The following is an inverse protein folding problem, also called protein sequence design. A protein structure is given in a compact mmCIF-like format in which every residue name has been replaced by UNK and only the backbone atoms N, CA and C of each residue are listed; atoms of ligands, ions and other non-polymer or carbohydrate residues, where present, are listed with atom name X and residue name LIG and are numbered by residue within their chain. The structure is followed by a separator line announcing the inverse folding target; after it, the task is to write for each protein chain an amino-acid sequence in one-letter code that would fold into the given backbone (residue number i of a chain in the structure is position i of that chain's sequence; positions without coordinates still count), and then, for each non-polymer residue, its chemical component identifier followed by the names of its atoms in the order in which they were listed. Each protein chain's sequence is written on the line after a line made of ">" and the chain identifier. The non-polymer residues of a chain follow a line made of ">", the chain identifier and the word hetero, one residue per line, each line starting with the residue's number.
data_IF_276912192129
#
_entry.id   IF_276912192129
#
_cell.length_a   1.000
_cell.length_b   1.000
_cell.length_c   1.000
_cell.angle_alpha   90.00
_cell.angle_beta   90.00
_cell.angle_gamma   90.00
#
_symmetry.space_group_name_H-M   'P 1'
#
loop_
_entity.id
_entity.type
_entity.pdbx_description
1 polymer ?
#
# COMPACT_ATOMS: atom_id res chain seq x y z
N UNK A 1 -19.41 38.47 11.84
CA UNK A 1 -19.74 37.40 11.63
C UNK A 1 -20.10 36.47 10.23
N UNK A 2 -20.73 37.31 9.14
CA UNK A 2 -20.75 36.67 8.06
C UNK A 2 -19.59 36.34 6.93
N UNK A 3 -18.69 37.33 6.86
CA UNK A 3 -17.56 37.18 6.40
C UNK A 3 -16.62 35.87 6.95
N UNK A 4 -16.65 36.25 8.47
CA UNK A 4 -16.08 34.87 8.81
C UNK A 4 -16.74 33.21 8.38
N UNK A 5 -17.93 33.08 8.60
CA UNK A 5 -18.53 32.06 7.75
C UNK A 5 -18.29 32.20 6.38
N UNK A 6 -18.31 32.76 5.47
CA UNK A 6 -18.13 32.40 4.01
C UNK A 6 -16.42 32.66 4.09
N UNK A 7 -15.61 33.00 4.89
CA UNK A 7 -14.23 32.30 4.53
C UNK A 7 -14.00 30.85 5.64
N UNK A 8 -14.81 30.70 6.45
CA UNK A 8 -14.95 28.93 6.51
C UNK A 8 -15.61 28.02 5.55
N UNK A 9 -16.52 28.49 4.98
CA UNK A 9 -17.36 28.06 3.50
C UNK A 9 -16.01 28.03 2.60
N UNK A 10 -15.36 28.62 1.88
CA UNK A 10 -14.17 28.86 1.34
C UNK A 10 -13.57 27.89 1.53
N UNK A 11 -13.02 27.76 2.97
CA UNK A 11 -12.12 27.04 3.47
C UNK A 11 -12.26 25.29 3.59
N UNK A 12 -13.89 25.25 3.51
CA UNK A 12 -14.45 24.17 3.30
C UNK A 12 -14.31 23.66 1.96
N UNK A 13 -14.73 24.53 1.09
CA UNK A 13 -14.96 24.01 -0.33
C UNK A 13 -13.40 24.01 -1.15
N UNK A 14 -12.27 24.55 -0.58
CA UNK A 14 -10.97 24.61 -1.30
C UNK A 14 -10.91 22.82 -1.76
N UNK A 15 -10.63 22.40 -2.82
CA UNK A 15 -10.21 21.32 -2.82
C UNK A 15 -9.02 20.88 -2.00
N UNK A 16 -9.03 19.50 -1.72
CA UNK A 16 -8.18 18.96 -0.74
C UNK A 16 -7.08 18.73 -1.58
N UNK A 17 -5.87 19.12 -1.95
CA UNK A 17 -4.95 18.54 -2.54
C UNK A 17 -5.04 16.60 -2.64
N UNK A 18 -5.02 16.22 -4.16
CA UNK A 18 -4.93 14.53 -4.05
C UNK A 18 -3.87 14.28 -3.31
N UNK A 19 -4.41 13.38 -2.45
CA UNK A 19 -3.56 12.39 -1.79
C UNK A 19 -3.26 11.05 -3.03
N UNK A 20 -2.42 10.95 -3.63
CA UNK A 20 -1.94 10.20 -4.63
C UNK A 20 -1.59 8.72 -3.77
N UNK A 21 -2.43 7.56 -4.48
CA UNK A 21 -1.71 6.31 -3.65
C UNK A 21 -0.98 5.49 -4.43
N UNK A 22 0.01 5.09 -3.24
CA UNK A 22 1.57 4.26 -3.87
C UNK A 22 0.95 2.81 -3.53
N UNK A 23 1.66 1.67 -4.50
CA UNK A 23 1.42 0.41 -4.46
C UNK A 23 1.48 0.06 -3.24
N UNK A 24 0.28 -1.00 -2.60
CA UNK A 24 0.26 -1.95 -1.16
C UNK A 24 1.44 -2.38 -0.56
N UNK A 25 2.41 -2.96 -1.40
CA UNK A 25 3.53 -3.73 -1.29
C UNK A 25 4.75 -2.71 -0.88
N UNK A 26 4.60 -1.51 -1.53
CA UNK A 26 5.57 -0.45 -1.39
C UNK A 26 5.59 0.32 -0.13
N UNK A 27 4.16 0.56 0.28
CA UNK A 27 4.13 1.22 1.72
C UNK A 27 4.53 -0.14 3.13
N UNK A 28 4.48 -0.95 2.90
CA UNK A 28 5.10 -2.06 3.41
C UNK A 28 7.00 -1.93 3.51
N UNK A 29 7.50 -2.30 2.54
CA UNK A 29 8.61 -1.48 2.05
C UNK A 29 9.03 -0.46 2.44
N UNK A 30 8.36 0.62 2.30
CA UNK A 30 8.65 1.86 3.77
C UNK A 30 8.42 1.60 4.60
N UNK A 31 7.61 1.36 5.54
CA UNK A 31 7.79 0.84 6.96
C UNK A 31 9.28 0.08 7.33
N UNK A 32 9.62 -0.88 6.30
CA UNK A 32 11.03 -1.48 7.19
C UNK A 32 11.65 -1.01 6.44
N UNK A 33 12.02 0.09 5.37
CA UNK A 33 13.46 0.71 5.42
C UNK A 33 13.46 1.85 6.67
N UNK A 34 12.03 2.53 6.94
CA UNK A 34 11.92 3.27 8.14
C UNK A 34 12.23 2.56 9.61
N UNK A 35 12.03 1.34 9.51
CA UNK A 35 11.65 0.63 10.82
C UNK A 35 12.73 1.31 11.95
N UNK A 36 14.28 0.54 11.80
CA UNK A 36 14.88 1.03 12.56
C UNK A 36 15.52 2.85 12.74
N UNK A 37 15.41 3.52 12.18
CA UNK A 37 15.13 4.59 11.60
C UNK A 37 14.51 5.80 12.02
N UNK A 38 13.30 5.34 12.14
CA UNK A 38 12.26 6.28 12.63
C UNK A 38 10.72 5.61 13.30
N UNK A 39 10.33 4.95 12.81
CA UNK A 39 9.29 4.35 13.39
C UNK A 39 9.23 3.47 14.78
N UNK A 40 10.58 2.58 15.04
CA UNK A 40 11.21 2.22 16.00
C UNK A 40 11.28 3.44 17.29
N UNK A 41 12.05 4.06 16.55
CA UNK A 41 12.78 5.31 17.73
C UNK A 41 11.58 5.50 18.45
N UNK A 42 10.65 6.11 17.23
CA UNK A 42 9.32 6.90 17.82
C UNK A 42 8.72 6.00 18.80
N UNK A 43 8.50 5.26 18.69
CA UNK A 43 7.43 3.69 19.51
C UNK A 43 8.28 3.39 20.89
N UNK A 44 9.56 3.91 21.05
CA UNK A 44 10.07 3.56 22.79
C UNK A 44 10.45 4.73 23.26
N UNK A 45 10.13 5.90 22.17
CA UNK A 45 10.15 7.12 23.16
C UNK A 45 9.13 7.14 23.64
N UNK A 46 8.07 6.93 23.04
CA UNK A 46 6.29 7.37 23.48
C UNK A 46 5.61 5.82 24.56
N UNK A 47 6.42 4.58 24.02
CA UNK A 47 6.02 3.56 24.91
C UNK A 47 7.41 2.96 24.90
N UNK A 48 8.27 2.77 25.89
CA UNK A 48 9.40 2.83 26.26
C UNK A 48 9.59 0.73 26.33
N UNK A 49 10.56 0.09 26.83
CA UNK A 49 10.85 -1.54 27.40
C UNK A 49 10.46 -2.40 26.32
N UNK A 50 10.34 -2.30 25.14
CA UNK A 50 9.15 -3.04 24.13
C UNK A 50 10.37 -4.44 24.01
N UNK A 51 10.06 -5.45 24.26
CA UNK A 51 10.40 -6.43 23.92
C UNK A 51 10.67 -7.01 22.75
N UNK A 52 11.94 -7.59 21.67
CA UNK A 52 11.35 -7.94 20.76
C UNK A 52 10.11 -8.60 19.81
N UNK A 53 9.36 -9.64 20.37
CA UNK A 53 8.26 -10.08 20.71
C UNK A 53 7.21 -8.94 20.15
N UNK A 54 7.45 -7.76 21.32
CA UNK A 54 6.04 -6.51 21.12
C UNK A 54 6.70 -5.71 20.20
N UNK A 55 8.16 -5.72 19.95
CA UNK A 55 8.49 -5.13 18.23
C UNK A 55 7.95 -5.56 17.61
N UNK A 56 7.88 -6.98 17.30
CA UNK A 56 7.27 -7.46 15.82
C UNK A 56 5.85 -7.53 15.78
N UNK A 57 5.10 -7.41 16.79
CA UNK A 57 3.49 -7.62 17.23
C UNK A 57 3.44 -5.40 16.64
N UNK A 58 3.86 -4.59 17.13
CA UNK A 58 3.99 -3.14 16.76
C UNK A 58 4.25 -2.96 15.36
N UNK A 59 4.85 -3.91 15.01
CA UNK A 59 5.29 -3.80 13.46
C UNK A 59 4.44 -4.35 12.31
N UNK A 60 3.68 -4.92 13.21
CA UNK A 60 2.73 -5.84 11.87
C UNK A 60 1.55 -4.74 12.01
N UNK A 61 1.19 -3.99 12.83
CA UNK A 61 0.30 -2.84 13.26
C UNK A 61 0.79 -1.80 12.32
N UNK A 62 2.00 -1.63 12.45
CA UNK A 62 2.47 -0.52 11.69
C UNK A 62 2.58 -0.92 9.91
N UNK A 63 2.69 -2.36 9.37
CA UNK A 63 2.46 -2.00 8.29
C UNK A 63 0.35 -2.27 7.87
N UNK A 64 -0.12 -2.66 8.93
CA UNK A 64 -1.36 -2.24 8.61
C UNK A 64 -2.09 -0.80 8.75
N UNK A 65 -1.46 -0.18 9.43
CA UNK A 65 -1.87 1.08 9.18
C UNK A 65 -1.37 1.66 7.83
N UNK A 66 0.06 1.37 7.45
CA UNK A 66 0.70 1.78 6.14
C UNK A 66 0.18 1.50 5.01
N UNK A 67 -1.00 0.39 5.04
CA UNK A 67 -1.70 -0.16 3.41
C UNK A 67 -3.35 0.20 3.57
N UNK A 68 -3.90 0.82 4.88
CA UNK A 68 -5.43 0.66 5.69
C UNK A 68 -6.49 1.36 4.24
N UNK A 69 -5.63 2.72 3.84
CA UNK A 69 -6.36 3.58 3.17
C UNK A 69 -6.67 2.95 1.56
N UNK A 70 -5.79 1.76 1.33
CA UNK A 70 -6.17 1.29 0.15
C UNK A 70 -7.37 -0.23 -0.11
N UNK A 71 -7.21 -0.50 1.45
CA UNK A 71 -8.39 -1.71 1.28
C UNK A 71 -9.71 -1.59 0.86
N UNK A 72 -10.04 0.08 0.47
CA UNK A 72 -11.54 -0.30 -0.06
C UNK A 72 -11.65 -0.26 -1.69
N UNK A 73 -10.48 -0.67 -2.13
CA UNK A 73 -10.32 -1.14 -3.50
C UNK A 73 -10.11 -2.25 -3.65
N UNK A 74 -10.08 -2.94 -2.77
CA UNK A 74 -9.57 -5.10 -2.71
C UNK A 74 -11.20 -5.59 -2.63
N UNK A 75 -11.56 -6.61 -2.88
CA UNK A 75 -12.88 -7.10 -2.62
C UNK A 75 -13.23 -6.94 -0.94
N UNK A 76 -14.93 -6.82 -1.85
CA UNK A 76 -15.50 -6.37 -0.37
C UNK A 76 -14.92 -5.12 0.48
N UNK A 77 -14.25 -4.02 -0.46
CA UNK A 77 -13.81 -2.68 0.43
C UNK A 77 -14.83 -1.79 -0.55
N UNK A 78 -15.11 -0.71 0.18
CA UNK A 78 -15.67 0.80 0.22
C UNK A 78 -14.99 1.52 -0.59
N UNK A 79 -14.99 1.89 -2.02
CA UNK A 79 -14.46 2.96 -2.39
C UNK A 79 -14.37 4.13 -1.75
N UNK A 80 -15.61 4.70 -1.07
CA UNK A 80 -15.91 5.90 -0.60
C UNK A 80 -15.12 6.09 0.60
N UNK A 81 -14.21 4.86 1.19
CA UNK A 81 -13.64 4.80 2.50
C UNK A 81 -12.15 5.07 1.80
N UNK A 82 -11.75 4.51 0.96
CA UNK A 82 -10.69 4.66 0.36
C UNK A 82 -10.37 6.33 0.02
N UNK A 83 -11.40 6.70 -0.82
CA UNK A 83 -11.02 8.08 -1.62
C UNK A 83 -11.76 9.12 -0.34
N UNK A 84 -12.04 9.13 1.02
CA UNK A 84 -12.30 9.62 2.05
C UNK A 84 -10.63 9.74 2.99
N UNK A 85 -9.79 8.53 2.80
CA UNK A 85 -9.17 8.64 3.22
C UNK A 85 -7.82 9.07 3.08
N UNK A 86 -7.87 9.22 1.31
CA UNK A 86 -6.74 9.55 0.57
C UNK A 86 -7.29 11.08 0.53
N UNK A 87 -8.12 11.28 -0.49
CA UNK A 87 -8.26 12.95 -1.20
C UNK A 87 -9.61 13.63 -0.15
N UNK A 88 -9.57 13.11 0.89
CA UNK A 88 -11.02 14.16 2.09
C UNK A 88 -10.20 14.64 3.37
N UNK A 89 -9.82 15.78 3.63
CA UNK A 89 -9.33 15.28 5.01
C UNK A 89 -7.98 14.53 5.35
N UNK A 90 -7.43 14.26 4.72
CA UNK A 90 -6.81 12.52 5.12
C UNK A 90 -5.35 13.43 6.11
N UNK A 91 -4.87 14.24 6.01
CA UNK A 91 -4.03 14.88 7.46
C UNK A 91 -4.82 14.55 8.73
N UNK A 92 -6.16 15.05 8.36
CA UNK A 92 -6.90 15.20 9.75
C UNK A 92 -6.93 13.78 10.06
N UNK A 93 -7.38 13.47 9.16
CA UNK A 93 -7.61 11.57 9.71
C UNK A 93 -6.48 10.81 10.72
N UNK A 94 -5.19 11.11 9.91
CA UNK A 94 -3.78 10.78 10.07
C UNK A 94 -3.48 11.04 11.70
N UNK A 95 -3.81 12.42 11.72
CA UNK A 95 -3.80 13.19 13.16
C UNK A 95 -4.83 12.92 14.33
N UNK A 96 -6.26 12.05 13.96
CA UNK A 96 -6.85 11.58 14.65
C UNK A 96 -6.57 10.40 15.03
N UNK A 97 -5.97 9.56 14.44
CA UNK A 97 -5.35 7.96 14.64
C UNK A 97 -4.09 8.52 15.29
N UNK A 98 -3.26 9.02 15.16
CA UNK A 98 -2.31 9.68 16.26
C UNK A 98 -2.24 9.86 17.38
N UNK A 99 -3.75 11.14 18.19
CA UNK A 99 -3.69 11.41 18.74
C UNK A 99 -4.83 10.49 19.69
N UNK A 100 -5.61 9.79 19.09
CA UNK A 100 -6.71 8.58 19.76
C UNK A 100 -5.68 7.41 19.91
N UNK A 101 -4.56 7.14 19.77
CA UNK A 101 -4.10 6.14 19.94
C UNK A 101 -3.37 5.92 21.58
N UNK A 102 -3.87 5.08 22.25
CA UNK A 102 -3.60 4.67 23.59
C UNK A 102 -2.67 3.66 23.97
N UNK A 103 -1.92 2.77 22.88
CA UNK A 103 -1.37 1.92 23.17
C UNK A 103 -0.07 1.84 22.00
N UNK A 104 1.03 1.15 22.31
CA UNK A 104 2.56 0.51 21.45
C UNK A 104 1.50 0.32 19.89
N UNK A 105 0.96 -0.48 20.06
CA UNK A 105 0.42 -1.00 18.87
C UNK A 105 -0.53 -0.34 17.85
N UNK A 106 -1.56 0.45 18.84
CA UNK A 106 -2.17 1.76 18.22
C UNK A 106 -1.36 2.57 17.59
N UNK A 107 -0.25 3.01 18.64
CA UNK A 107 0.06 3.91 18.18
C UNK A 107 1.04 3.85 16.76
N UNK A 108 2.06 2.34 16.25
CA UNK A 108 2.45 1.87 15.38
C UNK A 108 1.43 1.76 14.18
N UNK A 109 0.98 1.78 14.56
CA UNK A 109 -0.46 1.62 13.56
C UNK A 109 -0.96 3.05 12.81
N UNK A 110 -0.81 4.27 13.50
CA UNK A 110 -0.80 5.58 13.63
C UNK A 110 0.18 5.73 12.42
N UNK A 111 1.18 5.52 13.41
CA UNK A 111 2.86 5.89 12.30
C UNK A 111 2.65 4.87 11.18
N UNK A 112 1.99 3.96 10.94
CA UNK A 112 2.21 3.34 9.44
C UNK A 112 0.81 4.22 8.86
N UNK A 113 0.29 4.65 9.05
CA UNK A 113 -1.14 5.49 8.69
C UNK A 113 -0.06 7.27 7.77
N UNK A 114 0.17 7.52 9.04
CA UNK A 114 1.04 8.13 8.34
C UNK A 114 2.38 8.43 7.50
N UNK A 115 3.32 7.41 7.60
CA UNK A 115 4.39 6.74 6.22
C UNK A 115 3.57 6.88 5.29
N UNK A 116 2.17 5.85 5.29
CA UNK A 116 1.57 6.23 4.13
C UNK A 116 1.45 8.05 3.43
N UNK A 117 0.77 8.35 4.43
CA UNK A 117 0.19 9.68 3.92
C UNK A 117 1.35 10.59 3.43
N UNK A 118 2.67 10.63 3.94
CA UNK A 118 3.56 11.32 3.34
C UNK A 118 4.53 10.29 2.26
N UNK A 119 4.37 9.12 2.35
CA UNK A 119 5.01 8.55 0.69
C UNK A 119 4.16 8.48 -0.59
N UNK A 120 2.73 9.30 0.10
CA UNK A 120 1.60 9.55 -1.25
C UNK A 120 2.05 11.19 -1.71
N UNK A 121 2.16 11.35 -0.31
CA UNK A 121 2.11 13.19 -1.04
C UNK A 121 3.98 13.91 -1.57
N UNK A 122 4.73 12.90 -1.22
CA UNK A 122 6.15 13.05 -1.64
C UNK A 122 5.81 12.30 -3.43
N UNK A 123 5.96 10.61 -3.16
CA UNK A 123 6.47 10.44 -4.13
C UNK A 123 5.50 10.12 -5.49
N UNK A 124 4.15 10.39 -5.25
CA UNK A 124 3.25 10.89 -6.86
C UNK A 124 3.57 11.73 -7.42
N UNK A 125 3.36 13.38 -6.99
CA UNK A 125 4.56 14.11 -7.90
C UNK A 125 5.63 13.82 -8.18
N UNK A 126 6.46 12.96 -7.74
CA UNK A 126 8.28 12.90 -8.03
C UNK A 126 8.55 11.87 -8.96
N UNK A 127 7.49 10.89 -9.15
CA UNK A 127 7.65 9.61 -9.77
C UNK A 127 6.11 9.39 -10.31
N UNK A 128 5.15 8.68 -10.01
CA UNK A 128 4.19 8.12 -10.64
C UNK A 128 3.48 9.48 -11.87
N UNK A 129 3.46 10.67 -11.75
CA UNK A 129 3.09 11.47 -12.58
C UNK A 129 3.98 11.73 -13.70
N UNK A 130 5.18 11.57 -13.48
CA UNK A 130 5.91 12.43 -14.26
C UNK A 130 6.15 10.81 -15.42
N UNK A 131 5.96 9.52 -15.18
CA UNK A 131 6.48 8.55 -15.87
C UNK A 131 5.31 8.14 -16.22
N UNK A 132 4.08 8.17 -16.11
CA UNK A 132 3.05 7.68 -17.18
C UNK A 132 3.23 8.51 -18.25
N UNK A 133 3.38 9.43 -18.72
CA UNK A 133 3.18 10.30 -19.77
C UNK A 133 4.41 9.26 -20.78
N UNK A 134 5.30 9.12 -20.31
CA UNK A 134 6.45 8.38 -20.83
C UNK A 134 5.90 6.84 -20.98
N UNK A 135 5.54 6.08 -19.70
CA UNK A 135 5.14 4.22 -20.08
C UNK A 135 4.14 4.69 -21.41
N UNK A 136 2.98 5.56 -21.43
CA UNK A 136 1.89 4.95 -21.84
C UNK A 136 1.75 6.66 -22.78
N UNK A 137 2.59 6.72 -23.93
CA UNK A 137 2.60 8.07 -24.83
C UNK A 137 1.49 8.21 -25.33
N UNK A 138 0.61 7.01 -26.09
CA UNK A 138 -0.24 7.26 -27.09
C UNK A 138 -1.46 7.67 -26.25
N UNK A 139 -1.59 6.72 -25.22
CA UNK A 139 -2.83 7.14 -24.02
C UNK A 139 -2.84 8.27 -23.84
N UNK A 140 -1.59 8.63 -23.02
CA UNK A 140 -1.40 10.38 -22.37
C UNK A 140 -1.06 11.78 -22.85
N UNK A 141 -1.12 11.55 -24.77
CA UNK A 141 -0.98 12.28 -25.96
C UNK A 141 -1.45 13.81 -25.63
N UNK A 142 -2.83 13.78 -24.62
CA UNK A 142 -3.61 15.05 -24.78
C UNK A 142 -3.38 15.66 -23.21
N UNK A 143 -2.88 14.89 -22.37
CA UNK A 143 -2.73 15.11 -20.84
C UNK A 143 -1.64 15.97 -20.37
N UNK A 144 -0.31 16.20 -21.01
CA UNK A 144 0.39 16.78 -20.83
C UNK A 144 1.68 15.86 -19.95
N UNK A 145 2.70 16.90 -19.41
CA UNK A 145 4.01 15.88 -19.16
C UNK A 145 3.41 15.42 -17.40
N UNK A 146 2.48 15.87 -17.22
CA UNK A 146 1.90 15.34 -15.62
C UNK A 146 0.75 14.96 -15.49
N UNK A 147 0.80 13.74 -15.18
CA UNK A 147 -0.81 13.10 -15.21
C UNK A 147 -1.13 12.60 -14.22
N UNK A 148 -1.74 13.36 -13.20
CA UNK A 148 -2.78 13.18 -11.97
C UNK A 148 -3.37 11.44 -11.76
N UNK A 149 -3.74 11.26 -10.61
CA UNK A 149 -4.76 10.14 -10.38
C UNK A 149 -5.78 10.22 -10.95
N UNK A 150 -6.76 11.05 -10.43
CA UNK A 150 -7.77 11.85 -11.11
C UNK A 150 -8.06 11.75 -12.97
N UNK A 151 -6.78 11.82 -13.75
CA UNK A 151 -6.98 12.03 -15.24
C UNK A 151 -6.80 10.63 -15.92
N UNK A 152 -5.67 9.80 -14.90
CA UNK A 152 -5.86 8.35 -15.35
C UNK A 152 -5.89 7.18 -14.71
N UNK A 153 -6.91 7.07 -13.78
CA UNK A 153 -6.75 6.61 -12.01
C UNK A 153 -6.31 4.58 -12.91
N UNK A 154 -6.54 4.13 -14.32
CA UNK A 154 -6.25 2.94 -14.33
C UNK A 154 -4.64 2.76 -14.78
N UNK A 155 -3.74 3.33 -15.42
CA UNK A 155 -2.77 3.94 -15.66
C UNK A 155 -2.21 3.99 -14.32
N UNK A 156 -2.30 4.94 -13.62
CA UNK A 156 -1.71 4.90 -11.93
C UNK A 156 -2.19 3.54 -11.77
N UNK A 157 -2.65 3.08 -11.67
CA UNK A 157 -3.24 1.32 -10.86
C UNK A 157 -1.90 0.40 -11.75
N UNK A 158 -1.52 0.65 -12.84
CA UNK A 158 -1.27 -0.29 -13.54
C UNK A 158 0.40 0.32 -13.58
N UNK A 159 0.85 1.46 -12.87
CA UNK A 159 2.69 2.13 -12.94
C UNK A 159 2.32 1.32 -11.34
N UNK A 160 1.59 1.75 -10.59
CA UNK A 160 2.06 1.66 -9.11
C UNK A 160 1.92 -0.40 -9.11
N UNK A 161 1.46 -0.68 -9.94
CA UNK A 161 1.59 -2.68 -9.40
C UNK A 161 2.49 -2.98 -10.36
N UNK A 162 2.93 -2.13 -11.66
CA UNK A 162 4.67 -2.22 -11.62
C UNK A 162 5.70 -2.22 -11.22
N UNK A 163 5.56 -1.26 -9.87
CA UNK A 163 6.59 -0.90 -8.58
C UNK A 163 6.36 -2.31 -8.08
N UNK A 164 5.45 -2.36 -7.70
CA UNK A 164 5.18 -3.72 -6.75
C UNK A 164 6.05 -4.92 -7.17
N UNK A 165 6.07 -5.14 -8.70
CA UNK A 165 6.94 -5.96 -9.38
C UNK A 165 7.79 -6.15 -9.49
N UNK A 166 8.30 -4.22 -9.33
CA UNK A 166 9.66 -4.44 -9.37
C UNK A 166 10.18 -3.72 -8.11
N UNK A 167 9.89 -4.08 -7.13
CA UNK A 167 9.97 -4.38 -5.48
C UNK A 167 10.86 -5.84 -5.23
N UNK A 168 9.65 -6.67 -5.81
CA UNK A 168 9.86 -7.90 -5.74
C UNK A 168 10.66 -8.26 -6.11
N UNK A 169 10.97 -8.08 -7.57
CA UNK A 169 12.31 -8.49 -8.54
C UNK A 169 13.52 -8.24 -8.17
N UNK A 170 13.69 -6.90 -7.72
CA UNK A 170 14.99 -6.20 -6.87
C UNK A 170 15.35 -6.46 -5.53
N UNK A 171 14.59 -7.74 -4.96
CA UNK A 171 14.61 -8.10 -3.94
C UNK A 171 14.52 -7.11 -2.48
N UNK A 172 14.02 -5.40 -2.76
CA UNK A 172 13.85 -4.50 -1.97
C UNK A 172 12.65 -4.83 -1.05
N UNK A 173 11.82 -5.43 -1.17
CA UNK A 173 10.64 -6.46 -1.20
C UNK A 173 11.38 -7.01 0.16
N UNK A 174 11.13 -7.23 1.35
CA UNK A 174 12.09 -8.39 2.62
C UNK A 174 10.51 -9.62 1.84
N UNK A 175 10.97 -10.72 1.98
CA UNK A 175 10.35 -12.38 1.65
C UNK A 175 9.34 -11.85 2.47
N UNK A 176 8.10 -12.87 1.02
CA UNK A 176 6.79 -12.65 1.31
C UNK A 176 6.80 -13.74 2.46
N UNK A 177 7.58 -14.65 2.86
CA UNK A 177 7.66 -15.64 3.89
C UNK A 177 7.95 -14.63 5.48
N UNK A 178 9.14 -13.80 4.97
CA UNK A 178 8.83 -12.48 6.21
C UNK A 178 7.24 -11.98 6.57
N UNK A 179 6.99 -11.15 5.31
CA UNK A 179 5.53 -10.41 5.48
C UNK A 179 4.64 -11.32 6.13
N UNK A 180 4.55 -12.49 5.55
CA UNK A 180 3.32 -13.58 6.53
C UNK A 180 3.77 -13.86 7.40
N UNK A 181 5.05 -13.50 7.90
CA UNK A 181 5.36 -14.04 9.57
C UNK A 181 4.91 -12.88 10.70
N UNK A 182 5.31 -11.79 10.24
CA UNK A 182 4.60 -10.65 10.97
C UNK A 182 3.60 -10.72 10.84
N UNK A 183 2.86 -10.83 9.55
CA UNK A 183 1.85 -10.48 9.01
C UNK A 183 1.12 -9.01 9.19
N UNK A 184 -0.27 -8.77 8.89
CA UNK A 184 -0.37 -7.10 9.16
C UNK A 184 -2.06 -6.84 10.20
N UNK A 185 -1.91 -6.48 11.22
CA UNK A 185 -2.97 -6.02 12.04
C UNK A 185 -3.48 -4.64 11.88
N UNK A 186 -4.57 -4.10 12.28
CA UNK A 186 -5.37 -3.58 11.78
C UNK A 186 -6.13 -3.10 13.44
N UNK A 187 -5.68 -2.21 13.99
CA UNK A 187 -6.84 -1.50 15.23
C UNK A 187 -7.67 -1.52 14.33
N UNK A 188 -8.71 -1.85 14.78
CA UNK A 188 -10.24 -1.67 14.63
C UNK A 188 -10.90 -0.65 15.43
N UNK A 189 -10.57 -0.55 16.60
CA UNK A 189 -11.29 0.71 17.59
C UNK A 189 -10.42 1.71 17.21
N UNK A 190 -9.46 2.00 17.16
CA UNK A 190 -8.29 3.55 16.58
C UNK A 190 -8.99 3.69 15.40
N UNK A 191 -9.37 2.53 14.59
CA UNK A 191 -9.74 2.90 12.85
C UNK A 191 -11.28 3.63 13.44
N UNK A 192 -12.24 3.04 13.88
CA UNK A 192 -13.76 3.63 14.12
C UNK A 192 -13.48 4.87 14.54
N UNK A 193 -12.71 4.96 15.70
CA UNK A 193 -12.83 6.20 16.38
C UNK A 193 -12.32 7.46 15.64
N UNK A 194 -11.22 7.29 15.17
CA UNK A 194 -10.22 7.75 13.96
C UNK A 194 -11.27 8.63 12.80
N UNK A 195 -11.83 7.44 12.29
CA UNK A 195 -12.70 7.71 11.19
C UNK A 195 -14.40 8.23 11.36
N UNK A 196 -14.79 8.41 12.35
CA UNK A 196 -15.71 8.97 12.82
C UNK A 196 -15.62 10.26 13.14
N UNK A 197 -14.60 10.66 14.05
CA UNK A 197 -14.32 12.00 14.26
C UNK A 197 -13.71 12.97 13.04
N UNK A 198 -13.35 12.26 12.10
CA UNK A 198 -12.81 13.35 11.25
C UNK A 198 -14.10 13.49 10.03
N UNK A 199 -14.90 12.26 9.80
CA UNK A 199 -15.94 12.73 8.60
C UNK A 199 -17.31 12.05 9.12
N UNK A 200 -17.64 12.22 10.69
CA UNK A 200 -18.81 12.27 10.92
C UNK A 200 -19.93 10.58 10.75
N UNK A 201 -18.49 9.84 10.22
CA UNK A 201 -19.22 8.63 9.72
C UNK A 201 -18.65 7.43 10.14
N UNK A 202 -19.44 6.54 10.89
CA UNK A 202 -19.37 5.01 11.23
C UNK A 202 -18.87 4.34 9.74
N UNK A 203 -17.83 3.44 10.47
CA UNK A 203 -17.04 2.63 8.96
C UNK A 203 -18.65 1.62 8.83
N UNK A 204 -19.65 1.14 9.63
CA UNK A 204 -20.51 0.37 9.34
C UNK A 204 -21.39 0.83 8.14
N UNK A 205 -21.31 2.26 8.23
CA UNK A 205 -22.12 3.34 7.04
C UNK A 205 -21.37 3.41 5.67
N UNK A 206 -20.13 2.95 5.90
CA UNK A 206 -19.42 2.93 4.69
C UNK A 206 -19.19 0.88 3.64
N UNK A 207 -19.00 0.28 4.94
CA UNK A 207 -18.47 -0.72 4.28
C UNK A 207 -20.05 -1.92 4.90
N UNK A 208 -20.10 -2.89 4.00
CA UNK A 208 -21.69 -3.88 4.27
C UNK A 208 -20.73 -4.61 5.46
N UNK A 209 -19.59 -5.13 5.50
CA UNK A 209 -19.30 -5.78 6.50
C UNK A 209 -17.73 -5.54 6.99
N UNK A 210 -17.56 -4.97 8.31
CA UNK A 210 -15.99 -4.25 8.10
C UNK A 210 -14.73 -5.47 8.39
N UNK A 211 -15.56 -6.65 9.52
CA UNK A 211 -14.26 -7.49 9.26
C UNK A 211 -14.06 -8.64 8.20
N UNK A 212 -14.93 -8.68 7.57
CA UNK A 212 -15.31 -9.02 5.83
C UNK A 212 -14.06 -8.58 5.14
N UNK A 213 -14.29 -7.34 5.15
CA UNK A 213 -13.52 -6.12 4.22
C UNK A 213 -12.11 -7.05 4.95
N UNK A 214 -11.77 -6.69 6.23
CA UNK A 214 -10.60 -7.03 6.06
C UNK A 214 -9.57 -7.79 6.38
N UNK A 215 -10.69 -9.12 6.21
CA UNK A 215 -10.08 -10.26 6.14
C UNK A 215 -10.00 -10.64 4.51
N UNK A 216 -10.87 -10.28 3.55
CA UNK A 216 -10.73 -10.20 2.20
C UNK A 216 -9.54 -9.70 1.85
N UNK A 217 -9.40 -8.21 2.67
CA UNK A 217 -8.13 -7.34 2.06
C UNK A 217 -6.77 -8.07 2.66
N UNK A 218 -6.88 -8.86 3.35
CA UNK A 218 -5.55 -9.51 4.15
C UNK A 218 -5.74 -11.09 3.63
N UNK A 219 -6.30 -11.98 2.53
CA UNK A 219 -6.22 -12.57 1.42
C UNK A 219 -5.53 -12.06 0.20
N UNK A 220 -6.06 -11.12 -0.21
CA UNK A 220 -5.49 -9.97 -1.03
C UNK A 220 -4.17 -9.87 -1.24
N UNK A 221 -3.85 -9.21 0.11
CA UNK A 221 -2.07 -9.00 0.46
C UNK A 221 -1.14 -9.55 0.61
N UNK A 222 -2.15 -10.81 1.35
CA UNK A 222 -1.33 -12.15 1.90
C UNK A 222 -0.88 -13.10 0.40
N UNK A 223 -1.57 -13.17 -0.37
CA UNK A 223 -1.67 -14.23 -0.97
C UNK A 223 -1.93 -14.24 -2.70
N UNK A 224 -2.72 -13.09 -2.89
CA UNK A 224 -3.08 -12.59 -4.05
C UNK A 224 -1.70 -12.32 -4.44
N UNK A 225 -1.54 -10.50 -4.10
CA UNK A 225 -1.16 -9.13 -4.96
C UNK A 225 0.68 -10.02 -5.17
N UNK A 226 1.24 -11.06 -3.91
CA UNK A 226 2.11 -11.22 -4.31
C UNK A 226 2.30 -12.65 -5.55
N UNK A 227 1.53 -13.33 -5.81
CA UNK A 227 1.47 -13.90 -7.07
C UNK A 227 0.95 -13.75 -8.05
N UNK A 228 0.29 -12.96 -7.69
CA UNK A 228 -0.01 -11.58 -9.57
C UNK A 228 1.53 -11.45 -9.65
N UNK A 229 1.87 -10.46 -8.68
CA UNK A 229 3.26 -9.59 -8.83
C UNK A 229 4.41 -10.79 -9.55
N UNK A 230 4.90 -11.65 -8.72
CA UNK A 230 5.55 -13.01 -9.56
C UNK A 230 5.06 -13.49 -10.89
N UNK A 231 3.59 -13.44 -10.89
CA UNK A 231 3.62 -14.02 -12.26
C UNK A 231 3.84 -13.14 -13.34
N UNK A 232 3.61 -11.91 -13.22
CA UNK A 232 3.90 -10.61 -14.04
C UNK A 232 5.55 -10.44 -14.10
N UNK A 233 6.42 -10.67 -13.22
CA UNK A 233 7.84 -10.92 -13.43
C UNK A 233 7.91 -12.13 -14.16
N UNK A 234 7.41 -13.42 -14.00
CA UNK A 234 8.05 -14.63 -14.89
C UNK A 234 7.67 -14.13 -16.17
N UNK A 235 6.61 -13.51 -16.85
CA UNK A 235 5.95 -13.47 -17.68
C UNK A 235 6.95 -12.05 -18.84
N UNK A 236 6.68 -11.08 -18.23
CA UNK A 236 7.92 -10.11 -18.65
C UNK A 236 9.69 -9.91 -18.08
N UNK A 237 10.34 -10.85 -17.85
CA UNK A 237 11.03 -11.48 -17.53
C UNK A 237 12.43 -10.80 -18.44
N UNK A 238 12.30 -11.34 -19.71
CA UNK A 238 13.05 -10.95 -20.61
C UNK A 238 13.10 -9.45 -20.74
N UNK A 239 12.41 -8.41 -20.92
CA UNK A 239 12.36 -7.84 -20.76
C UNK A 239 12.78 -6.63 -19.59
N UNK A 240 12.13 -6.62 -18.60
CA UNK A 240 12.94 -6.54 -17.42
C UNK A 240 14.46 -6.37 -17.17
N UNK A 241 15.09 -7.83 -17.55
CA UNK A 241 16.84 -7.99 -17.79
C UNK A 241 17.06 -7.24 -18.88
N UNK A 242 16.20 -6.82 -19.88
CA UNK A 242 16.91 -6.27 -21.29
C UNK A 242 17.20 -4.20 -20.32
N UNK A 243 15.96 -3.82 -19.71
CA UNK A 243 15.84 -2.62 -18.97
C UNK A 243 16.38 -2.65 -17.81
N UNK A 244 17.11 -3.06 -17.00
CA UNK A 244 17.90 -3.41 -15.71
C UNK A 244 18.80 -3.85 -15.41
N UNK A 245 20.59 -3.24 -15.80
CA UNK A 245 21.44 -3.83 -15.73
C UNK A 245 21.50 -4.09 -13.93
N UNK A 246 20.99 -3.97 -12.79
CA UNK A 246 20.84 -4.40 -11.67
C UNK A 246 19.97 -5.50 -11.67
N UNK A 247 18.97 -5.99 -12.12
CA UNK A 247 18.28 -6.75 -12.00
C UNK A 247 18.85 -8.03 -13.21
N UNK A 248 19.78 -7.55 -13.78
CA UNK A 248 20.37 -8.94 -14.48
C UNK A 248 21.57 -9.44 -13.99
N UNK A 249 22.06 -8.46 -13.03
CA UNK A 249 23.15 -9.28 -11.85
C UNK A 249 22.82 -10.14 -10.50
N UNK A 250 21.31 -9.77 -10.04
CA UNK A 250 21.06 -10.16 -9.33
C UNK A 250 20.46 -11.80 -10.03
N UNK A 251 19.60 -11.52 -10.99
CA UNK A 251 19.29 -12.78 -11.87
C UNK A 251 20.06 -13.46 -11.90
N UNK A 252 21.66 -13.17 -12.44
CA UNK A 252 22.45 -14.05 -12.27
C UNK A 252 23.02 -14.98 -11.34
N UNK A 253 23.38 -14.37 -10.05
CA UNK A 253 23.40 -14.74 -9.24
C UNK A 253 22.74 -15.71 -8.61
N UNK A 254 20.99 -15.67 -8.62
CA UNK A 254 20.34 -16.97 -8.53
C UNK A 254 20.25 -18.04 -9.22
N UNK A 255 20.65 -17.67 -10.96
CA UNK A 255 21.42 -18.71 -11.41
C UNK A 255 22.78 -19.64 -11.12
N UNK A 256 22.99 -18.64 -11.01
CA UNK A 256 24.93 -19.19 -10.58
C UNK A 256 25.01 -20.45 -9.00
N UNK A 257 24.03 -19.74 -8.23
CA UNK A 257 24.00 -20.56 -7.04
C UNK A 257 22.34 -20.95 -6.55
N UNK A 258 21.39 -21.09 -6.95
CA UNK A 258 20.20 -21.08 -6.42
C UNK A 258 19.90 -21.58 -4.95
N UNK A 259 20.61 -22.46 -4.26
CA UNK A 259 20.34 -22.87 -2.63
C UNK A 259 20.84 -21.66 -1.86
N UNK A 260 22.10 -20.93 -2.27
CA UNK A 260 22.78 -19.88 -1.30
C UNK A 260 21.93 -18.64 -1.48
N UNK A 261 21.53 -18.58 -2.75
CA UNK A 261 20.69 -17.41 -3.32
C UNK A 261 19.24 -17.08 -2.78
N UNK A 262 18.58 -18.56 -2.31
CA UNK A 262 17.57 -19.20 -1.08
C UNK A 262 18.26 -19.07 0.14
N UNK A 263 19.05 -19.10 0.35
CA UNK A 263 19.59 -18.49 1.92
C UNK A 263 19.43 -17.37 2.10
N UNK A 264 20.00 -16.40 1.65
CA UNK A 264 20.19 -15.09 1.81
C UNK A 264 19.25 -14.44 1.27
N UNK A 265 18.12 -14.57 0.18
CA UNK A 265 17.35 -13.99 -0.50
C UNK A 265 15.80 -14.09 -0.08
N UNK A 266 15.27 -15.38 0.52
CA UNK A 266 14.55 -16.31 0.24
C UNK A 266 13.87 -16.93 -0.91
N UNK A 267 12.48 -17.53 -0.87
CA UNK A 267 12.06 -18.36 -1.92
C UNK A 267 11.32 -17.54 -2.74
N UNK A 268 11.12 -16.11 -2.64
CA UNK A 268 10.06 -15.15 -3.16
C UNK A 268 10.54 -15.69 -4.94
N UNK A 269 11.63 -15.35 -5.16
CA UNK A 269 11.91 -15.12 -6.74
C UNK A 269 11.58 -16.40 -7.76
N UNK A 270 11.53 -17.24 -6.94
CA UNK A 270 10.11 -18.62 -7.60
C UNK A 270 9.21 -18.63 -8.16
N UNK A 271 8.91 -19.66 -9.03
CA UNK A 271 7.78 -19.66 -9.89
C UNK A 271 6.01 -19.46 -8.76
N UNK A 272 5.53 -18.78 -9.03
CA UNK A 272 3.92 -18.95 -8.25
C UNK A 272 3.84 -20.63 -8.10
N UNK A 273 3.60 -21.03 -7.10
CA UNK A 273 3.37 -22.48 -6.98
C UNK A 273 2.39 -23.00 -7.13
N UNK A 274 1.56 -24.06 -7.52
CA UNK A 274 0.20 -24.58 -7.76
C UNK A 274 -0.94 -23.68 -7.08
N UNK A 275 -1.34 -23.49 -5.76
CA UNK A 275 -2.12 -22.96 -4.92
C UNK A 275 -2.23 -21.67 -5.45
N UNK A 276 -0.73 -21.16 -5.65
CA UNK A 276 -1.05 -19.37 -6.29
C UNK A 276 -1.76 -19.54 -7.41
N UNK A 277 -1.77 -20.02 -8.75
CA UNK A 277 -2.57 -20.50 -10.02
C UNK A 277 -3.84 -21.07 -9.65
N UNK A 278 -3.89 -21.66 -8.94
CA UNK A 278 -5.41 -21.94 -8.44
C UNK A 278 -6.59 -20.87 -7.93
N UNK A 279 -5.68 -20.25 -7.32
CA UNK A 279 -6.18 -18.91 -6.22
C UNK A 279 -6.46 -17.53 -7.34
N UNK A 280 -5.11 -17.48 -8.44
CA UNK A 280 -5.34 -16.75 -9.46
C UNK A 280 -6.82 -16.79 -10.44
N UNK A 281 -6.93 -18.09 -10.67
CA UNK A 281 -8.54 -18.56 -11.80
C UNK A 281 -9.69 -18.38 -10.98
N UNK A 282 -9.89 -18.12 -8.98
CA UNK A 282 -10.53 -18.33 -8.30
C UNK A 282 -10.74 -16.50 -8.62
N UNK A 283 -9.54 -15.64 -8.22
CA UNK A 283 -9.76 -14.43 -8.60
C UNK A 283 -10.34 -13.84 -9.93
N UNK A 284 -10.38 -14.19 -10.76
CA UNK A 284 -10.63 -14.13 -12.58
C UNK A 284 -12.29 -14.57 -12.60
N UNK A 285 -12.29 -15.11 -11.64
CA UNK A 285 -13.81 -15.58 -11.13
C UNK A 285 -14.55 -14.93 -10.46
N UNK A 286 -14.02 -13.64 -9.59
CA UNK A 286 -14.15 -12.51 -8.59
C UNK A 286 -15.09 -11.57 -9.87
N UNK A 287 -15.92 -10.35 -9.13
CA UNK A 287 -16.71 -9.44 -10.11
C UNK A 287 -15.36 -8.44 -10.31
N UNK A 288 -15.06 -8.20 -11.32
CA UNK A 288 -13.88 -7.02 -11.64
C UNK A 288 -13.93 -5.81 -11.81
N UNK A 289 -14.01 -5.58 -10.68
CA UNK A 289 -14.17 -4.70 -9.44
C UNK A 289 -13.25 -4.08 -8.60
N UNK A 290 -12.55 -2.45 -8.81
CA UNK A 290 -11.23 -1.96 -8.14
C UNK A 290 -10.29 -2.38 -9.34
N UNK A 291 -8.92 -2.48 -8.60
CA UNK A 291 -7.72 -2.83 -8.97
C UNK A 291 -7.74 -4.38 -9.71
N UNK A 292 -8.63 -5.16 -9.05
CA UNK A 292 -8.66 -6.62 -10.36
C UNK A 292 -9.24 -6.40 -12.12
N UNK A 293 -9.70 -5.11 -11.99
CA UNK A 293 -9.82 -4.36 -13.64
C UNK A 293 -8.01 -5.11 -14.33
N UNK A 294 -6.87 -4.78 -13.84
CA UNK A 294 -5.87 -4.93 -14.12
C UNK A 294 -5.36 -6.28 -14.52
N UNK A 295 -5.84 -7.21 -14.00
CA UNK A 295 -5.72 -8.22 -13.91
C UNK A 295 -6.33 -9.02 -15.32
N UNK A 296 -6.40 -8.08 -16.33
CA UNK A 296 -6.97 -8.99 -17.35
C UNK A 296 -6.30 -9.09 -19.13
#
# INVERSE_FOLDING_TARGET
>A
MRFLRLLLLLVLLAPAAPAAAYSVLTHQSIIDSTWDKCVLPLLQQRYPGASLQQQNEAKSYAYGGAILQDMGYYPLGAELFTNLTHYVRSGDFVRNLLREAKDRNEYAFALGALAHYASDNVGHPDATNLVLPNLYPERNAQRGPVVTYEQAPLNHSEVEFAFDVMQIANGRYRSHTYHKHIGFRVSKPLLESAFRQTYGLKLGQVFFNVDASIAAFRLAVNHILPAAARAAWYSQRKQMLKASPTLRRRYRAYKTNPAEFKQANGTDFERPGFGARVLAGFINLLPKIGPLRTYS
#
